data_IF_192692583506
#
_entry.id   IF_192692583506
#
_cell.length_a   1.000
_cell.length_b   1.000
_cell.length_c   1.000
_cell.angle_alpha   90.00
_cell.angle_beta   90.00
_cell.angle_gamma   90.00
#
_symmetry.space_group_name_H-M   'P 1'
#
loop_
_entity.id
_entity.type
_entity.pdbx_description
1 polymer ?
#
# COMPACT_ATOMS: atom_id res chain seq x y z
N UNK A 1 17.86 17.44 -3.15
CA UNK A 1 16.24 17.82 -4.17
C UNK A 1 14.86 17.30 -4.07
N UNK A 2 14.13 17.79 -3.88
CA UNK A 2 12.67 17.05 -3.61
C UNK A 2 12.32 15.63 -4.72
N UNK A 3 12.70 14.63 -4.56
CA UNK A 3 12.44 13.71 -5.58
C UNK A 3 10.88 13.73 -6.16
N UNK A 4 10.75 13.62 -7.37
CA UNK A 4 9.68 13.73 -7.94
C UNK A 4 8.93 12.29 -7.96
N UNK A 5 8.05 12.29 -6.83
CA UNK A 5 7.37 11.38 -6.76
C UNK A 5 6.00 11.47 -7.67
N UNK A 6 5.20 10.46 -8.02
CA UNK A 6 4.16 10.79 -8.59
C UNK A 6 3.25 9.78 -7.44
N UNK A 7 2.26 11.15 -7.72
CA UNK A 7 0.76 10.62 -6.64
C UNK A 7 -0.40 9.84 -7.49
N UNK A 8 -0.61 8.40 -7.22
CA UNK A 8 -1.55 7.95 -8.16
C UNK A 8 -2.64 7.49 -6.72
N UNK A 9 -3.86 7.98 -8.12
CA UNK A 9 -5.09 7.27 -6.86
C UNK A 9 -6.10 6.84 -7.75
N UNK A 10 -7.07 6.06 -6.95
CA UNK A 10 -8.22 5.37 -7.57
C UNK A 10 -8.54 6.38 -8.58
N UNK A 11 -9.23 6.15 -9.37
CA UNK A 11 -10.13 6.49 -10.75
C UNK A 11 -9.39 8.02 -10.88
N UNK A 12 -8.06 8.34 -10.64
CA UNK A 12 -7.68 10.00 -11.04
C UNK A 12 -6.31 9.29 -12.30
N UNK A 13 -6.13 10.72 -12.69
CA UNK A 13 -4.89 10.83 -13.38
C UNK A 13 -3.66 10.76 -12.49
N UNK A 14 -2.66 9.95 -13.02
CA UNK A 14 -1.27 10.26 -12.24
C UNK A 14 -1.07 11.85 -12.00
N UNK A 15 -0.53 11.88 -10.38
CA UNK A 15 0.17 13.32 -10.46
C UNK A 15 1.74 13.02 -10.43
N UNK A 16 2.10 14.11 -11.14
CA UNK A 16 3.59 13.93 -11.32
C UNK A 16 4.23 15.02 -10.01
N UNK A 17 5.32 15.08 -9.86
CA UNK A 17 5.37 16.26 -8.84
C UNK A 17 4.57 16.40 -7.55
N UNK A 18 4.29 14.94 -6.92
CA UNK A 18 3.40 14.82 -5.49
C UNK A 18 4.15 16.18 -4.61
N UNK A 19 2.88 17.58 -4.22
CA UNK A 19 3.61 18.21 -2.90
C UNK A 19 3.08 17.19 -1.49
N UNK A 20 3.63 17.51 -0.35
CA UNK A 20 3.07 16.79 0.53
C UNK A 20 1.51 17.49 0.81
N UNK A 21 1.57 18.80 0.63
CA UNK A 21 -0.06 19.15 0.37
C UNK A 21 -1.38 18.42 -0.24
N UNK A 22 -0.80 18.12 -1.73
CA UNK A 22 -1.22 17.13 -2.40
C UNK A 22 -1.68 15.92 -1.73
N UNK A 23 -0.50 14.98 -0.85
CA UNK A 23 -0.47 14.10 -0.89
C UNK A 23 -1.51 13.55 0.82
N UNK A 24 -1.69 14.92 1.49
CA UNK A 24 -2.38 14.85 2.67
C UNK A 24 -3.72 15.35 2.36
N UNK A 25 -3.77 15.92 1.14
CA UNK A 25 -5.50 16.03 0.73
C UNK A 25 -5.66 14.86 -0.04
N UNK A 26 -5.14 14.07 -0.52
CA UNK A 26 -5.37 13.12 -0.98
C UNK A 26 -5.90 11.94 -0.20
N UNK A 27 -4.95 11.71 0.60
CA UNK A 27 -5.06 10.53 1.90
C UNK A 27 -6.83 11.17 3.10
N UNK A 28 -6.92 12.43 3.13
CA UNK A 28 -8.10 12.91 3.64
C UNK A 28 -9.21 12.50 2.75
N UNK A 29 -9.05 12.59 1.58
CA UNK A 29 -10.30 12.26 0.53
C UNK A 29 -10.60 10.77 1.11
N UNK A 30 -9.62 9.48 1.37
CA UNK A 30 -9.95 8.53 2.05
C UNK A 30 -11.17 8.18 3.04
N UNK A 31 -10.92 9.31 3.13
CA UNK A 31 -12.01 9.19 4.77
C UNK A 31 -13.45 9.13 4.10
N UNK A 32 -13.40 9.92 2.57
CA UNK A 32 -15.01 9.57 2.72
C UNK A 32 -15.83 8.63 2.40
N UNK A 33 -17.02 8.06 2.63
CA UNK A 33 -17.76 7.34 2.22
C UNK A 33 -17.35 6.61 0.68
N UNK A 34 -17.76 7.90 0.07
CA UNK A 34 -17.34 7.38 -1.60
C UNK A 34 -15.99 7.89 -2.22
N UNK A 35 -14.46 8.03 -1.41
CA UNK A 35 -13.68 8.40 -1.67
C UNK A 35 -12.83 7.57 -1.88
N UNK A 36 -11.94 7.43 -2.52
CA UNK A 36 -10.83 6.53 -2.69
C UNK A 36 -10.44 5.24 -2.37
N UNK A 37 -10.59 4.34 -2.29
CA UNK A 37 -9.88 3.57 -1.69
C UNK A 37 -8.83 3.08 -1.82
N UNK A 38 -7.73 3.40 -2.95
CA UNK A 38 -6.46 2.86 -2.79
C UNK A 38 -5.64 4.47 -3.06
N UNK A 39 -4.43 4.62 -2.38
CA UNK A 39 -3.16 5.55 -2.75
C UNK A 39 -2.10 4.92 -2.78
N UNK A 40 -1.32 5.41 -3.84
CA UNK A 40 0.52 4.98 -4.05
C UNK A 40 1.30 6.45 -4.33
N UNK A 41 2.29 6.55 -3.61
CA UNK A 41 3.27 7.35 -4.01
C UNK A 41 4.49 6.40 -4.37
N UNK A 42 4.39 6.70 -5.66
CA UNK A 42 5.75 6.37 -6.84
C UNK A 42 7.31 7.25 -6.19
N UNK A 43 8.28 6.66 -6.13
CA UNK A 43 9.12 7.58 -6.45
C UNK A 43 9.79 7.04 -8.14
N UNK A 44 11.20 7.83 -8.14
CA UNK A 44 11.33 7.94 -9.76
C UNK A 44 12.52 6.98 -10.17
N UNK A 45 12.34 5.98 -8.62
CA UNK A 45 13.10 4.70 -8.90
C UNK A 45 12.65 3.35 -9.51
N UNK A 46 11.05 3.25 -9.46
CA UNK A 46 10.21 2.86 -9.44
C UNK A 46 9.66 1.74 -8.20
N UNK A 47 10.21 2.44 -7.01
CA UNK A 47 9.91 1.94 -5.71
C UNK A 47 8.67 2.54 -5.21
N UNK A 48 7.94 2.43 -4.41
CA UNK A 48 6.60 3.46 -3.96
C UNK A 48 6.14 2.80 -2.50
N UNK A 49 5.19 3.62 -1.72
CA UNK A 49 4.71 3.36 -0.70
C UNK A 49 2.63 3.22 -0.78
N UNK A 50 2.50 2.15 -0.72
CA UNK A 50 0.98 2.36 -1.16
C UNK A 50 0.02 2.00 0.42
N UNK A 51 -1.15 2.15 -0.15
CA UNK A 51 -2.02 2.35 1.35
C UNK A 51 -3.63 1.35 0.67
N UNK A 52 -4.51 0.57 0.87
CA UNK A 52 -5.33 -0.14 -0.01
C UNK A 52 -6.67 -0.39 1.10
N UNK A 53 -7.56 0.07 1.22
CA UNK A 53 -8.79 -0.15 1.96
C UNK A 53 -10.13 0.80 2.13
N UNK A 54 -10.52 0.97 3.55
CA UNK A 54 -11.94 1.55 3.52
C UNK A 54 -12.45 1.54 4.67
N UNK A 55 -13.14 2.54 5.30
CA UNK A 55 -13.63 2.25 7.09
C UNK A 55 -12.69 2.55 8.21
N UNK A 56 -11.93 3.29 8.03
CA UNK A 56 -10.27 3.10 8.82
C UNK A 56 -9.49 1.91 8.69
N UNK A 57 -9.71 0.83 7.75
CA UNK A 57 -9.01 -0.03 7.60
C UNK A 57 -8.21 0.21 6.74
N UNK A 58 -6.86 -0.15 6.78
CA UNK A 58 -6.00 -0.13 5.38
C UNK A 58 -4.85 -0.81 5.77
N UNK A 59 -4.61 -1.75 4.47
CA UNK A 59 -3.39 -2.44 4.64
C UNK A 59 -2.40 -1.75 4.10
N UNK A 60 -0.96 -1.39 4.39
CA UNK A 60 0.32 -0.14 3.75
C UNK A 60 1.59 -0.89 3.54
N UNK A 61 1.46 -1.32 2.40
CA UNK A 61 2.64 -1.41 1.69
C UNK A 61 3.87 -0.69 1.11
N UNK A 62 5.07 -1.01 1.06
CA UNK A 62 6.28 -0.45 0.52
C UNK A 62 7.33 -1.51 -0.12
N UNK A 63 7.63 -0.64 -1.45
CA UNK A 63 8.80 -1.49 -2.57
C UNK A 63 9.68 -0.56 -2.91
N UNK A 64 11.12 -1.14 -2.28
CA UNK A 64 12.12 -0.58 -2.84
C UNK A 64 12.97 -1.57 -4.20
N UNK A 65 13.71 -1.14 -4.60
CA UNK A 65 13.78 -1.32 -5.93
C UNK A 65 15.68 -1.01 -5.65
N UNK A 66 16.43 -2.31 -6.23
CA UNK A 66 17.98 -2.64 -6.11
C UNK A 66 18.24 -2.68 -6.89
N UNK A 67 19.26 -2.61 -8.00
CA UNK A 67 19.38 -2.71 -9.00
C UNK A 67 18.30 -3.34 -10.31
N UNK A 68 18.71 -4.95 -9.33
CA UNK A 68 17.58 -5.69 -10.83
C UNK A 68 16.60 -6.39 -10.00
N UNK A 69 16.69 -5.97 -8.63
CA UNK A 69 16.56 -6.47 -7.42
C UNK A 69 14.65 -5.72 -6.75
N UNK A 70 14.11 -5.92 -5.94
CA UNK A 70 13.78 -5.35 -5.12
C UNK A 70 13.30 -6.00 -4.00
N UNK A 71 12.69 -5.52 -2.91
CA UNK A 71 12.21 -5.33 -1.48
C UNK A 71 11.04 -5.07 -1.62
N UNK A 72 10.01 -5.91 -0.75
CA UNK A 72 8.78 -5.51 -0.80
C UNK A 72 8.39 -5.95 0.87
N UNK A 73 7.93 -4.86 1.55
CA UNK A 73 7.58 -4.95 3.05
C UNK A 73 5.95 -4.46 3.13
N UNK A 74 5.44 -5.35 4.19
CA UNK A 74 4.03 -4.53 5.10
C UNK A 74 4.19 -4.39 6.12
N UNK A 75 3.68 -3.03 6.28
CA UNK A 75 3.01 -2.24 7.73
C UNK A 75 2.82 -3.48 8.83
N UNK A 76 3.36 -3.29 9.82
CA UNK A 76 2.33 -3.71 10.98
C UNK A 76 2.05 -2.95 11.91
N UNK A 77 0.87 -2.97 12.95
CA UNK A 77 0.35 -2.62 13.88
C UNK A 77 1.53 -2.22 14.99
N UNK A 78 2.12 -1.26 16.04
CA UNK A 78 3.13 -1.34 17.38
C UNK A 78 2.24 -2.27 17.90
N UNK A 79 1.36 -1.94 18.42
CA UNK A 79 0.61 -2.10 19.52
C UNK A 79 -0.32 -3.41 19.60
N UNK A 80 -0.37 -3.82 18.44
CA UNK A 80 -1.69 -5.34 18.20
C UNK A 80 -0.60 -6.05 17.57
N UNK A 81 -0.74 -7.39 18.10
CA UNK A 81 -0.01 -8.96 17.47
C UNK A 81 -0.92 -9.33 17.63
N UNK A 82 -1.37 -9.59 15.92
CA UNK A 82 -2.72 -10.15 15.88
C UNK A 82 -2.55 -11.37 14.15
N UNK A 83 -2.21 -13.11 14.40
CA UNK A 83 -2.05 -13.19 12.93
C UNK A 83 -3.71 -13.66 12.90
N UNK A 84 -4.64 -13.86 12.90
CA UNK A 84 -5.90 -13.78 12.69
C UNK A 84 -5.88 -13.44 11.30
N UNK A 85 -6.22 -14.13 10.59
CA UNK A 85 -6.74 -13.86 9.09
C UNK A 85 -8.11 -12.52 9.14
N UNK A 86 -7.61 -11.63 8.27
CA UNK A 86 -8.71 -10.60 8.20
C UNK A 86 -8.64 -10.34 6.66
N UNK A 87 -10.16 -10.37 5.90
CA UNK A 87 -10.52 -9.54 4.39
C UNK A 87 -10.96 -8.85 4.60
N UNK A 88 -10.07 -7.54 3.94
CA UNK A 88 -10.51 -6.19 3.76
C UNK A 88 -10.89 -6.00 2.43
N UNK A 89 -11.26 -5.17 2.06
CA UNK A 89 -11.87 -4.97 0.48
C UNK A 89 -11.10 -3.52 0.08
N UNK A 90 -10.82 -3.27 -1.58
CA UNK A 90 -10.79 -2.29 -2.28
C UNK A 90 -11.52 -1.86 -3.11
N UNK A 91 -11.67 -1.20 -4.04
CA UNK A 91 -12.16 -0.69 -5.02
C UNK A 91 -10.86 -0.89 -6.23
N UNK A 92 -11.11 -1.86 -6.93
CA UNK A 92 -10.38 -1.68 -8.29
C UNK A 92 -11.25 -1.44 -9.64
N UNK A 93 -10.68 -0.49 -10.76
CA UNK A 93 -11.17 -0.20 -11.94
C UNK A 93 -10.72 -1.44 -12.91
N UNK A 94 -11.65 -1.91 -13.10
CA UNK A 94 -11.09 -3.10 -14.33
C UNK A 94 -11.90 -2.45 -15.79
N UNK A 95 -11.14 -2.16 -16.73
CA UNK A 95 -11.75 -1.57 -18.36
C UNK A 95 -12.94 -2.47 -18.97
N UNK A 96 -13.02 -3.49 -17.72
CA UNK A 96 -13.96 -4.77 -19.02
C UNK A 96 -15.19 -4.68 -18.05
N UNK A 97 -15.30 -4.56 -16.86
CA UNK A 97 -16.33 -4.90 -15.42
C UNK A 97 -17.06 -3.55 -14.53
N UNK A 98 -15.93 -2.71 -14.87
CA UNK A 98 -16.71 -1.50 -14.02
C UNK A 98 -15.65 -1.43 -12.60
N UNK A 99 -16.31 -0.87 -11.55
CA UNK A 99 -15.84 -0.80 -10.42
C UNK A 99 -16.43 -1.98 -9.81
N UNK A 100 -14.70 -3.09 -9.17
CA UNK A 100 -15.24 -4.13 -8.52
C UNK A 100 -14.53 -4.03 -6.91
N UNK A 101 -15.47 -4.61 -5.95
CA UNK A 101 -15.22 -4.74 -4.84
C UNK A 101 -13.48 -6.00 -4.86
N UNK A 102 -12.30 -5.93 -4.57
CA UNK A 102 -11.31 -7.08 -4.56
C UNK A 102 -11.09 -6.72 -3.29
N UNK A 103 -10.91 -8.21 -2.66
CA UNK A 103 -10.69 -8.70 -1.42
C UNK A 103 -9.22 -8.71 -1.19
N UNK A 104 -8.67 -8.23 -0.07
CA UNK A 104 -7.08 -7.87 0.28
C UNK A 104 -7.04 -8.35 1.65
N UNK A 105 -6.36 -9.62 1.27
CA UNK A 105 -5.97 -10.52 2.65
C UNK A 105 -5.25 -9.87 3.30
N UNK A 106 -5.69 -9.81 4.81
CA UNK A 106 -4.83 -9.14 5.61
C UNK A 106 -4.02 -10.27 6.94
N UNK A 107 -3.35 -9.94 8.14
CA UNK A 107 -3.57 -10.29 9.24
C UNK A 107 -3.89 -9.27 10.00
N UNK A 108 -4.89 -9.34 11.10
CA UNK A 108 -5.46 -8.20 12.26
C UNK A 108 -4.01 -7.27 12.89
N UNK A 109 -2.63 -7.93 12.74
CA UNK A 109 -1.94 -7.11 12.95
C UNK A 109 -1.59 -5.75 11.72
N UNK A 110 -1.77 -6.08 10.63
CA UNK A 110 -1.48 -5.42 9.43
C UNK A 110 -3.11 -4.31 9.09
N UNK A 111 -3.95 -4.84 9.58
CA UNK A 111 -4.94 -3.49 9.71
C UNK A 111 -4.83 -1.77 10.12
N UNK A 112 -4.64 -1.15 9.81
CA UNK A 112 -4.30 0.13 10.30
C UNK A 112 -4.91 1.15 9.63
N UNK A 113 -5.24 2.09 10.98
CA UNK A 113 -6.31 3.04 10.80
C UNK A 113 -5.68 4.34 9.65
N UNK A 114 -5.83 5.11 9.10
CA UNK A 114 -6.29 6.12 8.69
C UNK A 114 -4.77 7.10 8.89
N UNK A 115 -4.22 7.43 10.31
CA UNK A 115 -4.03 8.23 10.60
C UNK A 115 -2.21 7.13 10.18
N UNK A 116 -2.42 6.02 10.18
CA UNK A 116 -0.60 5.76 10.14
C UNK A 116 -0.92 5.84 8.65
N UNK A 117 -2.10 5.63 7.75
CA UNK A 117 -1.77 5.91 6.14
C UNK A 117 -1.32 7.44 6.59
N UNK A 118 -1.47 7.96 6.56
CA UNK A 118 -1.32 9.45 6.06
C UNK A 118 0.38 9.90 7.26
N UNK A 119 0.78 9.27 8.22
CA UNK A 119 2.23 9.03 9.04
C UNK A 119 2.82 8.18 8.08
N UNK A 120 2.79 7.24 7.15
CA UNK A 120 3.24 6.47 6.89
C UNK A 120 3.89 6.99 5.72
N UNK A 121 3.13 7.71 4.71
CA UNK A 121 2.95 8.07 3.03
C UNK A 121 4.10 9.55 3.70
N UNK A 122 3.40 10.21 4.23
CA UNK A 122 3.85 11.37 4.24
C UNK A 122 5.89 11.02 5.06
N UNK A 123 5.93 10.61 5.39
CA UNK A 123 7.59 10.02 6.06
C UNK A 123 8.20 9.51 4.44
N UNK A 124 7.89 8.44 4.07
CA UNK A 124 7.86 8.29 2.51
C UNK A 124 8.33 9.19 1.83
N UNK A 125 7.44 10.41 1.42
CA UNK A 125 7.46 11.55 0.55
C UNK A 125 8.73 12.55 1.03
N UNK A 126 9.05 12.41 2.05
CA UNK A 126 10.31 13.32 2.81
C UNK A 126 11.67 12.68 2.82
N UNK A 127 11.40 11.44 2.93
CA UNK A 127 12.80 10.85 3.08
C UNK A 127 12.98 8.99 1.71
N UNK A 128 12.08 8.93 1.38
CA UNK A 128 11.69 7.92 0.22
C UNK A 128 12.73 6.58 1.51
N UNK A 129 11.88 6.34 2.26
CA UNK A 129 12.03 5.26 3.59
C UNK A 129 11.02 5.02 4.68
N UNK A 130 10.95 3.86 5.03
CA UNK A 130 10.35 3.15 5.69
C UNK A 130 10.15 4.23 7.00
N UNK A 131 9.12 4.38 7.62
CA UNK A 131 8.80 4.83 8.96
C UNK A 131 9.23 4.29 10.43
N UNK A 132 10.15 4.11 10.80
CA UNK A 132 10.55 3.38 12.03
C UNK A 132 9.12 2.75 13.25
N UNK A 133 8.37 4.02 13.09
CA UNK A 133 7.72 3.97 14.87
C UNK A 133 6.59 2.77 13.98
N UNK A 134 6.47 1.84 13.22
CA UNK A 134 5.84 0.76 12.68
C UNK A 134 6.87 -0.31 12.29
N UNK A 135 6.23 -1.68 12.75
CA UNK A 135 7.23 -2.83 12.46
C UNK A 135 6.78 -3.19 10.94
N UNK A 136 7.98 -3.41 10.35
CA UNK A 136 7.59 -4.05 8.60
C UNK A 136 8.08 -5.58 8.54
N UNK A 137 7.22 -6.79 7.78
CA UNK A 137 7.31 -7.68 7.46
C UNK A 137 8.19 -7.59 5.96
N UNK A 138 9.17 -8.23 5.74
CA UNK A 138 9.91 -8.56 4.31
C UNK A 138 8.66 -9.58 3.75
N UNK A 139 8.04 -9.30 2.92
CA UNK A 139 7.11 -10.28 2.30
C UNK A 139 7.60 -10.66 0.52
N UNK A 140 9.43 -10.21 0.74
CA UNK A 140 9.25 -10.49 -1.02
C UNK A 140 9.20 -11.36 -1.39
N UNK A 141 9.43 -12.50 -0.91
CA UNK A 141 9.94 -14.14 -1.09
C UNK A 141 8.09 -14.34 -1.58
N UNK A 142 7.80 -13.89 -1.28
CA UNK A 142 5.77 -14.02 -1.68
C UNK A 142 5.93 -13.45 -3.00
N UNK A 143 6.34 -12.47 -3.32
CA UNK A 143 6.40 -11.67 -4.73
C UNK A 143 6.95 -13.12 -5.96
N UNK A 144 7.92 -13.25 -5.55
CA UNK A 144 9.25 -13.73 -6.17
C UNK A 144 8.68 -15.01 -6.75
N UNK A 145 7.76 -15.60 -5.01
CA UNK A 145 6.82 -17.18 -5.70
C UNK A 145 6.33 -17.40 -6.31
N UNK A 146 5.37 -16.22 -6.53
CA UNK A 146 3.89 -15.67 -7.21
C UNK A 146 4.31 -15.40 -9.04
N UNK A 147 5.91 -15.44 -9.16
CA UNK A 147 6.38 -15.05 -9.96
C UNK A 147 6.20 -13.43 -10.82
N UNK A 148 6.12 -12.42 -9.81
CA UNK A 148 5.69 -11.26 -10.17
C UNK A 148 6.72 -10.38 -10.58
N UNK A 149 7.67 -11.34 -11.25
CA UNK A 149 9.02 -10.34 -11.54
C UNK A 149 8.55 -8.67 -12.48
N UNK A 150 8.93 -7.89 -11.14
CA UNK A 150 8.70 -6.22 -11.94
C UNK A 150 7.50 -5.43 -12.29
N UNK A 151 6.13 -6.21 -12.64
CA UNK A 151 5.07 -5.48 -13.01
C UNK A 151 4.31 -4.82 -11.71
N UNK A 152 4.24 -3.92 -11.39
CA UNK A 152 3.45 -3.64 -9.75
C UNK A 152 1.85 -3.52 -10.60
N UNK A 153 1.33 -5.06 -9.93
CA UNK A 153 -0.01 -5.21 -9.75
C UNK A 153 -0.70 -5.06 -8.87
N UNK A 154 -1.00 -4.19 -8.17
CA UNK A 154 -1.99 -4.01 -6.79
C UNK A 154 -2.72 -5.39 -6.37
N UNK A 155 -1.85 -6.35 -6.06
CA UNK A 155 -2.41 -7.78 -5.24
C UNK A 155 -2.59 -8.75 -6.29
N UNK A 156 -1.91 -9.76 -6.50
CA UNK A 156 -1.92 -11.00 -6.63
C UNK A 156 -1.75 -11.30 -5.18
N UNK A 157 -2.43 -12.07 -4.51
CA UNK A 157 -2.90 -12.76 -3.61
C UNK A 157 -1.37 -13.43 -2.97
N UNK A 158 -1.27 -12.72 -1.62
CA UNK A 158 -0.67 -13.15 -0.53
C UNK A 158 -1.72 -13.53 -0.03
N UNK A 159 -2.47 -14.79 0.28
CA UNK A 159 -3.05 -15.82 0.95
C UNK A 159 -2.05 -16.07 1.89
N UNK A 160 -2.26 -16.41 3.12
CA UNK A 160 -1.66 -16.55 3.97
C UNK A 160 -1.75 -18.28 3.67
N UNK A 161 -0.44 -18.79 3.98
CA UNK A 161 -0.12 -20.19 3.48
C UNK A 161 -0.71 -20.64 5.01
N UNK A 162 -1.52 -21.38 4.99
CA UNK A 162 -2.49 -22.74 5.79
C UNK A 162 -1.30 -23.25 5.96
N UNK A 163 -0.24 -23.29 7.14
CA UNK A 163 0.85 -24.58 7.29
C UNK A 163 -0.17 -25.45 8.09
N UNK A 164 -0.35 -26.52 6.96
CA UNK A 164 -0.71 -28.05 7.15
C UNK A 164 0.18 -28.39 8.35
N UNK A 165 -0.58 -28.53 9.62
CA UNK A 165 0.03 -29.39 10.81
C UNK A 165 0.77 -30.94 10.26
#
# INVERSE_FOLDING_TARGET
MPHGFTLVLEDHADRPFATATALKSAVRMMAAPMGPTYIMLKDPYEGYAQAAGFDDRFRIEMRAVYGEGFRHWLAGSPNVKDRSDVVMYYRNHCHIHGRRRCPLPAWGENVLPLSAVLAILSHYHSTGARLAAYPWEDVSQSFIDEGLKGKSRFIRRILPRTRTH
#
